data_IF_614774045476
#
_entry.id   IF_614774045476
#
_cell.length_a   1.000
_cell.length_b   1.000
_cell.length_c   1.000
_cell.angle_alpha   90.00
_cell.angle_beta   90.00
_cell.angle_gamma   90.00
#
_symmetry.space_group_name_H-M   'P 1'
#
loop_
_entity.id
_entity.type
_entity.pdbx_description
1 polymer ?
#
# COMPACT_ATOMS: atom_id res chain seq x y z
N UNK A 1 -14.47 17.15 -33.44
CA UNK A 1 -13.76 17.31 -32.00
C UNK A 1 -12.63 16.06 -31.93
N UNK A 2 -11.50 16.42 -31.57
CA UNK A 2 -10.25 15.58 -31.48
C UNK A 2 -9.67 15.65 -29.95
N UNK A 3 -10.20 14.38 -29.36
CA UNK A 3 -9.72 14.08 -28.34
C UNK A 3 -8.13 14.23 -28.41
N UNK A 4 -6.93 14.38 -28.04
CA UNK A 4 -5.73 14.63 -28.20
C UNK A 4 -5.70 13.03 -27.52
N UNK A 5 -5.14 12.20 -28.07
CA UNK A 5 -4.36 10.67 -27.46
C UNK A 5 -3.10 11.18 -27.03
N UNK A 6 -2.70 12.72 -26.45
CA UNK A 6 -1.83 12.77 -25.83
C UNK A 6 -2.39 13.10 -24.28
N UNK A 7 -3.34 13.91 -24.15
CA UNK A 7 -4.07 13.60 -22.91
C UNK A 7 -4.43 12.68 -22.18
N UNK A 8 -5.29 11.69 -23.05
CA UNK A 8 -5.51 10.58 -22.53
C UNK A 8 -4.20 10.02 -22.05
N UNK A 9 -3.42 9.28 -23.04
CA UNK A 9 -1.96 9.08 -22.34
C UNK A 9 -1.34 9.64 -21.48
N UNK A 10 -1.29 10.96 -20.83
CA UNK A 10 -1.01 11.81 -19.90
C UNK A 10 -2.09 11.68 -18.37
N UNK A 11 -3.43 11.32 -18.86
CA UNK A 11 -4.34 11.28 -17.79
C UNK A 11 -4.33 9.22 -17.32
N UNK A 12 -3.56 8.39 -18.08
CA UNK A 12 -3.34 7.43 -18.25
C UNK A 12 -1.82 6.85 -17.22
N UNK A 13 -1.00 8.12 -17.46
CA UNK A 13 0.42 8.12 -16.64
C UNK A 13 0.31 9.05 -15.57
N UNK A 14 -0.35 9.77 -15.36
CA UNK A 14 -1.02 10.06 -13.87
C UNK A 14 -1.47 9.17 -13.03
N UNK A 15 -2.48 8.28 -13.74
CA UNK A 15 -3.10 7.18 -12.76
C UNK A 15 -2.30 6.21 -12.98
N UNK A 16 -0.94 5.89 -13.36
CA UNK A 16 0.26 4.97 -13.31
C UNK A 16 0.79 5.29 -12.47
N UNK A 17 1.42 6.70 -12.25
CA UNK A 17 2.04 7.47 -11.06
C UNK A 17 1.57 6.81 -9.88
N UNK A 18 0.09 6.75 -9.51
CA UNK A 18 -0.59 6.65 -8.64
C UNK A 18 -0.94 4.82 -8.31
N UNK A 19 -0.01 4.09 -9.46
CA UNK A 19 -0.17 2.69 -9.77
C UNK A 19 1.15 1.93 -8.47
N UNK A 20 0.83 2.85 -6.86
CA UNK A 20 1.75 1.82 -6.08
C UNK A 20 1.20 0.33 -6.63
N UNK A 21 1.71 -0.38 -6.07
CA UNK A 21 0.64 -1.88 -6.04
C UNK A 21 0.24 -1.49 -4.47
N UNK A 22 -1.14 -1.36 -4.64
CA UNK A 22 -1.81 -0.81 -3.83
C UNK A 22 -2.70 -2.41 -3.78
N UNK A 23 -2.74 -2.88 -2.44
CA UNK A 23 -3.43 -4.11 -2.27
C UNK A 23 -4.75 -4.46 -3.29
N UNK A 24 -5.12 -3.19 -3.19
CA UNK A 24 -6.58 -3.13 -4.09
C UNK A 24 -6.51 -4.50 -5.86
N UNK A 25 -5.16 -4.42 -6.45
CA UNK A 25 -4.79 -4.79 -7.59
C UNK A 25 -4.72 -6.20 -7.48
N UNK A 26 -4.26 -6.96 -6.14
CA UNK A 26 -3.76 -8.08 -5.71
C UNK A 26 -4.87 -8.85 -5.10
N UNK A 27 -6.10 -7.73 -4.48
CA UNK A 27 -7.32 -8.77 -4.19
C UNK A 27 -8.05 -9.27 -5.93
N UNK A 28 -8.50 -7.60 -6.52
CA UNK A 28 -8.97 -8.32 -7.85
C UNK A 28 -7.84 -9.30 -8.69
N UNK A 29 -7.01 -8.74 -9.37
CA UNK A 29 -6.48 -10.54 -9.60
C UNK A 29 -6.56 -11.66 -8.70
N UNK A 30 -6.25 -11.89 -7.60
CA UNK A 30 -6.45 -12.95 -6.58
C UNK A 30 -7.93 -13.47 -6.69
N UNK A 31 -8.99 -12.43 -6.68
CA UNK A 31 -10.50 -12.58 -7.16
C UNK A 31 -10.89 -13.01 -8.44
N UNK A 32 -10.04 -12.87 -9.15
CA UNK A 32 -10.48 -12.93 -10.57
C UNK A 32 -10.03 -14.60 -11.25
N UNK A 33 -8.42 -15.22 -10.51
CA UNK A 33 -7.90 -16.16 -11.34
C UNK A 33 -8.45 -17.55 -10.00
N UNK A 34 -8.72 -17.03 -8.71
CA UNK A 34 -8.71 -17.83 -7.67
C UNK A 34 -10.22 -18.06 -6.92
N UNK A 35 -10.90 -16.80 -7.60
CA UNK A 35 -12.42 -16.62 -6.56
C UNK A 35 -12.56 -16.09 -5.32
N UNK A 36 -11.03 -16.09 -4.59
CA UNK A 36 -11.16 -15.96 -3.43
C UNK A 36 -10.00 -14.79 -2.72
N UNK A 37 -9.89 -14.63 -1.47
CA UNK A 37 -8.85 -13.25 -1.26
C UNK A 37 -7.82 -14.02 -0.99
N UNK A 38 -6.61 -13.31 -1.01
CA UNK A 38 -5.54 -14.21 -0.43
C UNK A 38 -5.42 -14.40 0.98
N UNK A 39 -4.95 -15.45 1.34
CA UNK A 39 -4.83 -15.97 3.28
C UNK A 39 -3.89 -14.59 3.92
N UNK A 40 -3.03 -14.28 3.21
CA UNK A 40 -1.83 -13.76 4.00
C UNK A 40 -2.17 -12.11 3.19
N UNK A 41 -3.39 -11.70 3.48
CA UNK A 41 -3.38 -10.38 2.69
C UNK A 41 -2.71 -9.50 4.10
N UNK A 42 -3.31 -9.33 5.20
CA UNK A 42 -2.84 -8.89 6.08
C UNK A 42 -1.55 -8.45 6.37
N UNK A 43 -0.79 -9.33 5.64
CA UNK A 43 0.60 -9.03 5.80
C UNK A 43 1.46 -7.54 4.66
N UNK A 44 0.23 -7.33 4.35
CA UNK A 44 0.74 -6.55 3.19
C UNK A 44 0.06 -5.25 3.69
N UNK A 45 -0.46 -5.06 4.67
CA UNK A 45 -0.98 -3.75 5.15
C UNK A 45 -0.11 -2.79 6.06
N UNK A 46 0.45 -1.89 5.32
CA UNK A 46 0.73 -0.80 6.19
C UNK A 46 0.45 0.33 6.66
N UNK A 47 -0.68 0.34 6.54
CA UNK A 47 -1.54 1.67 7.08
C UNK A 47 -3.25 1.27 6.25
N UNK A 48 -3.93 2.20 7.11
CA UNK A 48 -5.17 2.26 7.06
C UNK A 48 -5.78 2.43 5.23
N UNK A 49 -4.58 3.31 4.55
CA UNK A 49 -4.49 4.08 3.61
C UNK A 49 -4.69 2.81 2.70
N UNK A 50 -3.65 1.89 2.63
CA UNK A 50 -3.75 0.62 1.48
C UNK A 50 -4.96 -0.16 1.68
N UNK A 51 -5.58 -0.41 2.55
CA UNK A 51 -6.66 -1.02 2.31
C UNK A 51 -8.07 -0.27 1.07
N UNK A 52 -8.78 -0.89 0.69
CA UNK A 52 -9.61 -0.11 -0.50
C UNK A 52 -10.44 0.12 0.32
N UNK A 53 -10.95 1.33 -0.90
CA UNK A 53 -12.00 1.90 0.34
C UNK A 53 -13.65 1.37 0.60
N UNK A 54 -13.94 0.71 -0.85
CA UNK A 54 -15.03 -0.75 -0.97
C UNK A 54 -14.89 -1.63 -0.41
N UNK A 55 -14.24 -1.86 0.31
CA UNK A 55 -13.95 -2.97 1.48
C UNK A 55 -13.45 -2.78 2.52
N UNK A 56 -13.07 -1.22 3.01
CA UNK A 56 -12.47 -0.72 4.06
C UNK A 56 -12.99 -1.56 5.24
N UNK A 57 -14.51 -1.11 6.31
CA UNK A 57 -15.04 -1.83 6.83
C UNK A 57 -15.04 -3.13 6.96
N UNK A 58 -15.40 -4.13 6.30
CA UNK A 58 -15.07 -5.43 6.40
C UNK A 58 -13.29 -5.91 6.32
N UNK A 59 -12.91 -5.63 6.14
CA UNK A 59 -11.27 -5.80 5.99
C UNK A 59 -10.45 -5.33 7.38
N UNK A 60 -10.80 -4.14 7.96
CA UNK A 60 -10.55 -3.53 9.52
C UNK A 60 -11.37 -4.70 10.37
N UNK A 61 -12.58 -4.95 10.04
CA UNK A 61 -13.30 -5.76 11.03
C UNK A 61 -12.50 -7.07 11.05
N UNK A 62 -11.99 -7.65 9.67
CA UNK A 62 -10.90 -9.11 9.74
C UNK A 62 -9.68 -8.90 10.55
N UNK A 63 -9.31 -7.63 10.54
CA UNK A 63 -7.86 -7.33 11.02
C UNK A 63 -7.82 -6.97 12.76
N UNK A 64 -9.16 -6.89 13.20
CA UNK A 64 -9.43 -6.87 14.64
C UNK A 64 -9.51 -8.17 15.03
N UNK A 65 -10.71 -9.09 14.43
CA UNK A 65 -11.39 -10.27 14.40
C UNK A 65 -10.24 -12.04 14.74
N UNK A 66 -9.65 -11.83 13.30
CA UNK A 66 -8.43 -12.73 12.77
C UNK A 66 -7.40 -12.38 12.98
N UNK A 67 -6.83 -11.21 13.51
CA UNK A 67 -5.40 -11.29 13.56
C UNK A 67 -4.81 -10.48 14.39
N UNK A 68 -5.90 -9.78 15.34
CA UNK A 68 -6.06 -9.20 16.74
C UNK A 68 -5.03 -8.20 16.66
N UNK A 69 -5.44 -6.70 15.67
CA UNK A 69 -4.67 -5.98 15.47
C UNK A 69 -6.04 -4.94 16.35
N UNK A 70 -5.35 -4.02 16.67
CA UNK A 70 -5.79 -2.71 17.14
C UNK A 70 -6.36 -1.83 16.24
N UNK A 71 -7.76 -1.71 15.90
CA UNK A 71 -8.02 -1.18 14.52
C UNK A 71 -9.41 -1.14 15.05
N UNK A 72 -10.40 0.07 14.73
CA UNK A 72 -11.67 0.69 14.89
C UNK A 72 -12.36 1.69 13.85
N UNK A 73 -13.48 0.93 13.52
CA UNK A 73 -14.30 1.93 12.82
C UNK A 73 -12.95 2.22 11.28
N UNK A 74 -12.34 3.14 10.64
CA UNK A 74 -11.69 3.30 9.99
C UNK A 74 -10.05 3.76 9.76
N UNK A 75 -10.12 3.35 10.80
CA UNK A 75 -8.39 3.40 11.71
C UNK A 75 -7.83 2.26 11.79
N UNK A 76 -7.22 2.00 11.62
CA UNK A 76 -5.95 0.84 12.30
C UNK A 76 -4.62 1.87 13.36
N UNK A 77 -4.62 1.47 14.54
CA UNK A 77 -3.68 2.22 15.53
C UNK A 77 -2.30 1.28 15.52
N UNK A 78 -2.51 0.16 15.75
CA UNK A 78 -1.40 -0.75 16.50
C UNK A 78 -1.80 -2.30 15.78
N UNK A 79 -0.88 -2.75 15.19
CA UNK A 79 -0.69 -3.95 14.42
C UNK A 79 -0.20 -5.20 15.43
N UNK A 80 -0.68 -6.29 15.30
CA UNK A 80 0.21 -7.24 15.89
C UNK A 80 1.77 -7.83 14.97
N UNK A 81 2.93 -7.61 15.62
CA UNK A 81 4.46 -8.26 14.98
C UNK A 81 3.93 -9.51 15.14
N UNK A 82 4.57 -10.55 14.04
CA UNK A 82 5.47 -11.81 13.66
C UNK A 82 5.56 -12.20 15.25
N UNK A 83 6.57 -11.55 15.92
CA UNK A 83 7.36 -11.67 17.95
C UNK A 83 5.01 -11.91 18.51
N UNK A 84 3.84 -11.92 18.10
CA UNK A 84 2.74 -11.88 19.02
C UNK A 84 2.54 -10.43 19.31
N UNK A 85 3.77 -10.06 19.60
CA UNK A 85 3.15 -8.47 20.49
C UNK A 85 2.43 -7.42 19.62
N UNK A 86 1.78 -6.58 20.25
CA UNK A 86 1.34 -5.19 19.95
C UNK A 86 1.74 -4.16 19.52
N UNK A 87 1.92 -3.59 18.59
CA UNK A 87 3.12 -2.57 18.14
C UNK A 87 2.06 -1.38 17.11
N UNK A 88 3.14 -0.25 17.55
CA UNK A 88 2.41 0.92 16.23
C UNK A 88 2.46 1.09 15.69
N UNK A 89 1.99 1.22 14.13
CA UNK A 89 2.20 1.10 12.67
C UNK A 89 3.52 1.50 12.93
N UNK A 90 4.30 2.66 13.61
CA UNK A 90 5.62 3.29 12.78
C UNK A 90 6.51 2.42 13.29
N UNK A 91 6.25 2.09 14.35
CA UNK A 91 7.29 0.51 14.76
C UNK A 91 7.14 -0.38 14.06
N UNK A 92 6.16 -0.89 13.52
CA UNK A 92 5.85 -2.24 12.81
C UNK A 92 7.20 -1.87 11.20
N UNK A 93 6.52 -0.35 10.63
CA UNK A 93 6.90 -0.26 9.42
C UNK A 93 8.81 -0.58 9.58
N UNK A 94 8.90 0.70 10.17
CA UNK A 94 10.54 0.60 10.81
C UNK A 94 11.15 -0.29 11.19
N UNK A 95 10.55 -1.43 11.70
CA UNK A 95 10.70 -3.03 12.31
C UNK A 95 11.27 -3.83 10.78
N UNK A 96 9.95 -3.86 9.73
CA UNK A 96 9.90 -4.48 8.15
C UNK A 96 11.11 -3.34 7.34
N UNK A 97 11.72 -2.38 7.83
CA UNK A 97 12.70 -1.11 6.88
C UNK A 97 11.91 -1.05 5.76
N UNK A 98 10.65 -0.55 6.21
CA UNK A 98 9.62 0.21 5.62
C UNK A 98 9.28 1.64 6.57
N UNK A 99 10.41 2.86 5.75
CA UNK A 99 10.13 3.95 6.15
C UNK A 99 8.35 4.49 5.68
N UNK A 100 7.27 5.17 6.65
CA UNK A 100 6.32 5.52 6.25
C UNK A 100 6.21 6.60 4.58
N UNK A 101 6.08 5.74 4.00
CA UNK A 101 6.53 6.53 2.59
C UNK A 101 6.12 5.63 1.65
N UNK A 102 5.52 6.14 0.40
CA UNK A 102 4.74 5.38 -0.68
C UNK A 102 6.35 4.73 -1.97
N UNK A 103 6.32 3.62 -1.14
CA UNK A 103 7.61 2.80 -1.93
C UNK A 103 6.97 2.39 -2.85
N UNK A 104 7.08 3.51 -4.16
CA UNK A 104 7.17 2.76 -5.31
C UNK A 104 8.33 2.27 -5.53
N UNK A 105 8.68 1.10 -6.40
CA UNK A 105 9.91 0.89 -6.07
C UNK A 105 11.28 1.90 -6.82
N UNK A 106 12.14 2.09 -5.93
CA UNK A 106 12.96 3.67 -6.18
C UNK A 106 13.94 3.19 -6.91
N UNK A 107 13.04 3.23 -8.34
CA UNK A 107 13.96 2.92 -9.38
C UNK A 107 14.61 4.20 -9.65
N UNK A 108 15.94 4.00 -9.78
CA UNK A 108 17.29 5.32 -9.48
C UNK A 108 16.90 6.50 -10.43
N UNK A 109 16.11 5.60 -11.73
CA UNK A 109 15.55 6.83 -12.90
C UNK A 109 13.79 7.63 -12.62
N UNK A 110 13.58 7.10 -11.48
CA UNK A 110 12.34 7.83 -10.95
C UNK A 110 12.12 8.64 -9.39
N UNK A 111 13.42 8.39 -9.10
CA UNK A 111 13.63 9.87 -8.25
C UNK A 111 13.67 11.29 -9.31
N UNK A 112 12.97 12.46 -8.48
CA UNK A 112 12.90 13.65 -8.35
C UNK A 112 14.52 13.99 -8.72
N UNK A 113 15.06 14.71 -9.51
CA UNK A 113 16.30 15.37 -9.88
C UNK A 113 16.89 15.72 -8.49
N UNK A 114 16.37 16.85 -7.57
CA UNK A 114 17.29 17.52 -6.48
C UNK A 114 17.76 16.13 -5.42
N UNK A 115 16.67 15.03 -5.73
CA UNK A 115 17.44 13.74 -4.71
C UNK A 115 18.35 13.04 -5.30
N UNK A 116 18.68 13.21 -6.80
CA UNK A 116 19.27 12.20 -7.23
C UNK A 116 20.87 12.79 -7.00
N UNK A 117 20.71 14.07 -7.23
CA UNK A 117 22.06 14.75 -7.14
C UNK A 117 23.01 15.01 -5.36
N UNK A 118 21.98 14.00 -4.72
CA UNK A 118 22.25 14.40 -3.17
C UNK A 118 23.83 12.93 -2.75
N UNK A 119 23.06 11.56 -3.83
CA UNK A 119 24.03 10.89 -3.47
C UNK A 119 25.45 10.51 -4.53
N UNK A 120 25.82 11.63 -5.00
CA UNK A 120 26.93 11.46 -6.00
C UNK A 120 28.52 12.20 -5.34
N UNK A 121 27.97 12.38 -3.87
CA UNK A 121 29.14 13.23 -3.01
C UNK A 121 29.25 12.04 -1.64
N UNK A 122 29.53 11.37 -1.94
CA UNK A 122 29.84 10.31 -1.09
C UNK A 122 30.30 9.28 -1.12
#
# INVERSE_FOLDING_TARGET
MSHNLRSILLWLETLCTLAVIRPHLLFELHRLFYGQMPNDWHLYMRSHLDIPTRHKIRLIKALREEYGWDAGGLKVNSARNRDGGLVTLSKLNTSYGMEQGTHHCRLWRLLPRHIRARQECS
#
